data_IF_502657317504
#
_entry.id   IF_502657317504
#
_cell.length_a   1.000
_cell.length_b   1.000
_cell.length_c   1.000
_cell.angle_alpha   90.00
_cell.angle_beta   90.00
_cell.angle_gamma   90.00
#
_symmetry.space_group_name_H-M   'P 1'
#
loop_
_entity.id
_entity.type
_entity.pdbx_description
1 polymer ?
#
# COMPACT_ATOMS: atom_id res chain seq x y z
N UNK A 1 7.31 12.84 -72.88
CA UNK A 1 6.46 12.83 -71.82
C UNK A 1 7.00 13.08 -70.53
N UNK A 2 6.78 14.21 -70.09
CA UNK A 2 7.63 14.78 -69.27
C UNK A 2 7.26 16.04 -68.76
N UNK A 3 6.02 15.95 -67.76
CA UNK A 3 5.19 17.00 -67.33
C UNK A 3 5.03 16.45 -66.17
N UNK A 4 4.91 17.02 -64.87
CA UNK A 4 4.27 16.38 -63.44
C UNK A 4 5.96 16.11 -62.66
N UNK A 5 6.85 16.28 -62.69
CA UNK A 5 7.55 16.56 -61.71
C UNK A 5 7.34 17.86 -61.08
N UNK A 6 6.04 17.78 -60.32
CA UNK A 6 5.78 19.28 -59.18
C UNK A 6 6.58 18.73 -58.01
N UNK A 7 7.82 19.30 -57.83
CA UNK A 7 8.88 19.40 -56.82
C UNK A 7 7.61 20.05 -55.64
N UNK A 8 6.92 19.10 -55.28
CA UNK A 8 6.60 19.57 -53.67
C UNK A 8 7.54 19.72 -52.81
N UNK A 9 7.94 20.74 -52.49
CA UNK A 9 8.70 21.15 -51.39
C UNK A 9 7.58 21.75 -50.39
N UNK A 10 7.48 20.35 -49.57
CA UNK A 10 6.43 20.71 -49.04
C UNK A 10 7.24 20.29 -47.23
N UNK A 11 6.53 21.76 -47.10
CA UNK A 11 7.06 22.11 -45.95
C UNK A 11 6.70 21.24 -44.70
N UNK A 12 8.20 20.60 -44.59
CA UNK A 12 7.39 19.02 -43.54
C UNK A 12 8.46 19.19 -42.28
N UNK A 13 7.77 19.07 -41.03
CA UNK A 13 8.21 19.03 -40.34
C UNK A 13 8.87 17.54 -39.90
N UNK A 14 9.78 16.85 -39.23
CA UNK A 14 10.11 15.94 -39.05
C UNK A 14 10.57 15.22 -37.77
N UNK A 15 10.40 14.44 -37.16
CA UNK A 15 10.72 14.55 -35.61
C UNK A 15 10.85 12.75 -35.49
N UNK A 16 12.29 12.84 -35.89
CA UNK A 16 12.98 11.76 -35.79
C UNK A 16 12.95 10.94 -34.65
N UNK A 17 12.89 11.42 -33.53
CA UNK A 17 12.65 10.67 -32.49
C UNK A 17 11.07 9.47 -32.19
N UNK A 18 10.57 10.72 -32.38
CA UNK A 18 9.00 9.98 -32.73
C UNK A 18 8.78 8.77 -33.90
N UNK A 19 9.72 9.30 -35.04
CA UNK A 19 9.27 8.33 -36.26
C UNK A 19 7.98 8.85 -37.29
N UNK A 20 8.23 10.69 -36.68
CA UNK A 20 6.70 11.15 -37.17
C UNK A 20 7.13 12.24 -38.50
N UNK A 21 6.38 12.38 -39.46
CA UNK A 21 6.71 13.45 -40.49
C UNK A 21 5.06 14.07 -40.47
N UNK A 22 5.19 15.49 -40.00
CA UNK A 22 3.61 15.97 -39.95
C UNK A 22 3.96 17.23 -41.34
N UNK A 23 2.85 17.20 -42.18
CA UNK A 23 2.81 17.75 -43.48
C UNK A 23 1.87 19.12 -43.45
N UNK A 24 2.42 20.08 -43.21
CA UNK A 24 1.66 21.16 -43.17
C UNK A 24 1.02 22.10 -44.70
N UNK A 25 1.31 21.49 -45.46
CA UNK A 25 0.49 21.93 -46.78
C UNK A 25 -0.56 21.74 -47.02
N UNK A 26 -1.14 20.34 -46.48
CA UNK A 26 -2.12 19.83 -46.47
C UNK A 26 -3.36 20.65 -45.68
N UNK A 27 -3.15 20.93 -45.04
CA UNK A 27 -4.50 21.40 -43.77
C UNK A 27 -4.94 22.81 -44.63
N UNK A 28 -4.29 23.03 -45.81
CA UNK A 28 -5.02 24.09 -47.16
C UNK A 28 -5.65 23.93 -47.88
N UNK A 29 -5.64 22.21 -48.49
CA UNK A 29 -6.83 21.85 -49.49
C UNK A 29 -7.64 21.42 -48.94
N UNK A 30 -9.40 21.62 -49.73
CA UNK A 30 -9.94 20.83 -49.25
C UNK A 30 -10.69 19.62 -49.55
N UNK A 31 -10.71 18.93 -48.70
CA UNK A 31 -11.30 17.57 -48.28
C UNK A 31 -11.68 16.98 -49.77
N UNK A 32 -12.46 17.19 -50.46
CA UNK A 32 -12.92 17.01 -51.57
C UNK A 32 -11.83 16.38 -52.86
N UNK A 33 -10.65 16.88 -53.05
CA UNK A 33 -9.72 16.60 -53.24
C UNK A 33 -8.80 15.67 -53.21
N UNK A 34 -8.61 14.45 -52.09
CA UNK A 34 -8.09 13.30 -52.06
C UNK A 34 -8.65 12.24 -52.81
N UNK A 35 -8.07 11.51 -53.46
CA UNK A 35 -7.74 10.46 -54.24
C UNK A 35 -7.09 9.64 -52.95
N UNK A 36 -7.90 8.38 -53.09
CA UNK A 36 -6.30 7.25 -52.74
C UNK A 36 -5.21 7.00 -52.98
N UNK A 37 -5.30 6.98 -54.20
CA UNK A 37 -3.95 7.24 -55.05
C UNK A 37 -2.72 8.18 -54.79
N UNK A 38 -3.58 9.81 -54.27
CA UNK A 38 -2.79 10.88 -54.09
C UNK A 38 -2.36 10.76 -52.38
N UNK A 39 -3.16 10.05 -51.33
CA UNK A 39 -3.17 9.82 -50.23
C UNK A 39 -1.31 8.98 -50.30
N UNK A 40 -1.68 7.95 -51.14
CA UNK A 40 -0.78 7.16 -51.16
C UNK A 40 1.09 7.00 -51.54
N UNK A 41 0.54 8.48 -52.73
CA UNK A 41 2.06 8.58 -53.22
C UNK A 41 2.10 10.16 -52.40
N UNK A 42 1.74 10.83 -51.58
CA UNK A 42 2.00 11.55 -50.41
C UNK A 42 2.81 10.76 -49.13
N UNK A 43 2.10 9.82 -48.74
CA UNK A 43 2.57 8.71 -47.74
C UNK A 43 3.86 8.13 -48.10
N UNK A 44 4.21 7.94 -49.03
CA UNK A 44 5.38 7.45 -49.82
C UNK A 44 6.56 8.36 -49.76
N UNK A 45 5.78 9.40 -50.30
CA UNK A 45 6.89 10.54 -50.07
C UNK A 45 7.53 11.25 -48.77
N UNK A 46 6.17 11.45 -47.45
CA UNK A 46 6.42 10.97 -46.12
C UNK A 46 7.86 10.50 -45.51
N UNK A 47 7.14 8.91 -46.21
CA UNK A 47 7.69 7.96 -45.81
C UNK A 47 9.25 7.62 -45.96
N UNK A 48 9.32 8.23 -47.62
CA UNK A 48 11.13 8.17 -48.04
C UNK A 48 11.88 9.45 -47.31
N UNK A 49 11.34 10.38 -47.44
CA UNK A 49 11.73 11.48 -46.60
C UNK A 49 11.95 10.97 -44.95
N UNK A 50 11.42 10.32 -44.36
CA UNK A 50 11.67 9.85 -43.03
C UNK A 50 12.82 8.84 -42.78
N UNK A 51 12.91 7.46 -44.03
CA UNK A 51 13.84 6.90 -43.98
C UNK A 51 15.21 7.36 -44.16
N UNK A 52 14.84 8.06 -45.10
CA UNK A 52 16.36 8.70 -45.24
C UNK A 52 17.12 9.50 -44.19
N UNK A 53 16.52 10.43 -43.36
CA UNK A 53 17.23 10.55 -42.27
C UNK A 53 17.47 9.55 -41.26
N UNK A 54 16.53 8.72 -41.23
CA UNK A 54 16.76 7.21 -40.39
C UNK A 54 17.95 6.99 -40.59
N UNK A 55 18.78 6.39 -42.08
CA UNK A 55 19.71 5.88 -42.74
C UNK A 55 20.57 7.44 -42.50
N UNK A 56 20.80 8.27 -42.26
CA UNK A 56 21.75 9.31 -42.00
C UNK A 56 22.46 8.62 -40.87
N UNK A 57 21.59 8.67 -39.87
CA UNK A 57 21.85 8.32 -38.17
C UNK A 57 23.29 7.33 -38.31
N UNK A 58 23.75 7.76 -37.03
CA UNK A 58 25.14 6.59 -36.79
C UNK A 58 24.28 4.98 -36.26
N UNK A 59 25.05 3.98 -37.29
CA UNK A 59 24.77 2.62 -36.96
C UNK A 59 25.49 2.14 -35.89
N UNK A 60 24.96 1.40 -34.89
CA UNK A 60 25.82 0.44 -33.49
C UNK A 60 24.91 -0.92 -33.89
N UNK A 61 25.77 -1.75 -33.56
CA UNK A 61 25.39 -3.28 -33.74
C UNK A 61 25.26 -3.34 -31.89
N UNK A 62 23.97 -3.53 -32.01
CA UNK A 62 23.70 -4.59 -30.69
C UNK A 62 22.88 -5.98 -30.77
N UNK A 63 23.39 -6.76 -29.98
CA UNK A 63 23.53 -8.21 -30.29
C UNK A 63 23.61 -8.81 -31.33
N UNK A 64 24.73 -8.11 -32.32
CA UNK A 64 25.14 -9.12 -33.84
C UNK A 64 23.28 -8.17 -34.62
N UNK A 65 22.51 -7.19 -34.15
CA UNK A 65 21.67 -6.63 -34.69
C UNK A 65 22.58 -5.00 -35.21
N UNK A 66 22.27 -4.62 -36.61
CA UNK A 66 22.79 -3.15 -36.72
C UNK A 66 21.37 -2.55 -36.58
N UNK A 67 21.60 -1.41 -35.35
CA UNK A 67 20.53 -0.59 -35.11
C UNK A 67 20.58 0.75 -34.80
N UNK A 68 19.72 2.08 -35.56
CA UNK A 68 20.29 3.04 -35.51
C UNK A 68 20.00 3.88 -33.62
N UNK A 69 20.51 4.78 -33.39
CA UNK A 69 20.47 5.64 -32.41
C UNK A 69 19.62 6.76 -33.11
N UNK A 70 18.21 6.67 -32.30
CA UNK A 70 17.60 7.58 -32.52
C UNK A 70 17.62 9.35 -31.39
N UNK A 71 17.37 10.16 -32.33
CA UNK A 71 17.60 11.28 -31.48
C UNK A 71 16.54 11.23 -30.29
N UNK A 72 16.55 12.56 -29.00
CA UNK A 72 15.32 12.56 -28.23
C UNK A 72 14.43 13.10 -29.30
N UNK A 73 13.26 12.91 -29.25
CA UNK A 73 12.12 13.18 -29.51
C UNK A 73 11.72 14.93 -29.04
N UNK A 74 11.33 15.45 -30.14
CA UNK A 74 10.86 17.24 -30.25
C UNK A 74 9.96 17.25 -29.98
N UNK A 75 8.54 16.37 -30.41
CA UNK A 75 6.87 16.79 -29.75
C UNK A 75 7.19 16.57 -28.44
N UNK A 76 6.60 17.96 -27.50
CA UNK A 76 6.35 17.37 -26.39
C UNK A 76 4.91 16.81 -25.93
N UNK A 77 4.54 15.66 -25.58
CA UNK A 77 3.65 15.02 -24.63
C UNK A 77 3.37 14.87 -23.08
N UNK A 78 2.50 15.25 -23.12
CA UNK A 78 2.00 15.41 -21.85
C UNK A 78 2.07 14.33 -21.08
N UNK A 79 2.74 13.79 -19.82
CA UNK A 79 2.77 12.81 -18.80
C UNK A 79 1.77 12.54 -18.54
N UNK A 80 1.69 10.60 -18.56
CA UNK A 80 0.89 10.19 -17.84
C UNK A 80 0.23 10.43 -16.48
N UNK A 81 1.61 10.76 -15.58
CA UNK A 81 1.55 11.12 -14.21
C UNK A 81 2.50 12.65 -13.84
N UNK A 82 1.84 12.62 -12.70
CA UNK A 82 2.65 13.91 -12.48
C UNK A 82 3.69 13.64 -11.94
N UNK A 83 5.02 14.52 -11.63
CA UNK A 83 6.28 14.49 -11.79
C UNK A 83 5.99 14.40 -10.14
N UNK A 84 7.30 13.02 -9.61
CA UNK A 84 6.65 12.51 -8.04
C UNK A 84 7.23 13.53 -7.28
N UNK A 85 6.41 13.82 -6.73
CA UNK A 85 6.45 15.28 -5.20
C UNK A 85 7.85 14.82 -4.65
N UNK A 86 8.55 15.83 -4.30
CA UNK A 86 10.09 15.35 -3.24
C UNK A 86 9.22 14.95 -2.18
N UNK A 87 10.34 14.12 -1.57
CA UNK A 87 9.54 13.08 0.06
C UNK A 87 9.92 14.01 1.11
N UNK A 88 8.85 14.49 1.75
CA UNK A 88 8.94 15.79 3.19
C UNK A 88 9.83 15.25 3.88
N UNK A 89 10.35 16.01 4.51
CA UNK A 89 11.86 15.70 5.54
C UNK A 89 10.43 15.28 6.77
N UNK A 90 11.29 13.80 7.05
CA UNK A 90 10.93 13.76 8.41
C UNK A 90 11.03 14.03 9.51
N UNK A 91 11.15 14.10 11.23
CA UNK A 91 10.82 15.32 12.10
C UNK A 91 12.17 14.89 12.47
N UNK A 92 13.39 13.68 12.50
CA UNK A 92 14.72 13.83 12.34
C UNK A 92 15.45 14.33 11.25
N UNK A 93 14.92 13.95 10.27
CA UNK A 93 15.42 14.55 8.94
C UNK A 93 15.68 16.53 9.25
N UNK A 94 14.40 17.09 9.75
CA UNK A 94 14.53 18.19 9.67
C UNK A 94 15.42 18.49 11.14
N UNK A 95 15.48 18.35 12.34
CA UNK A 95 16.49 18.17 13.07
C UNK A 95 17.91 17.83 13.30
N UNK A 96 18.04 16.98 12.17
CA UNK A 96 19.78 16.94 11.81
C UNK A 96 19.43 17.94 10.76
N UNK A 97 18.93 18.33 9.81
CA UNK A 97 19.12 19.69 9.15
C UNK A 97 19.66 21.26 9.96
N UNK A 98 18.56 21.05 10.81
CA UNK A 98 18.99 22.28 11.72
C UNK A 98 20.15 22.32 13.10
N UNK A 99 20.10 20.90 13.43
CA UNK A 99 21.61 20.77 13.79
C UNK A 99 23.28 20.41 13.29
N UNK A 100 22.79 20.78 12.00
CA UNK A 100 23.95 20.12 10.58
C UNK A 100 24.35 19.00 11.13
N UNK A 101 23.78 17.99 11.85
CA UNK A 101 24.48 16.48 11.64
C UNK A 101 24.23 15.70 10.16
N UNK A 102 25.81 15.38 9.76
CA UNK A 102 25.40 15.29 8.79
C UNK A 102 25.32 13.63 8.47
N UNK A 103 25.04 12.54 7.94
CA UNK A 103 24.58 11.00 7.88
C UNK A 103 25.64 10.55 7.43
N UNK A 104 26.85 10.19 8.12
CA UNK A 104 27.74 9.23 7.81
C UNK A 104 27.44 7.91 7.47
N UNK A 105 28.51 7.29 6.41
CA UNK A 105 28.37 5.71 6.11
C UNK A 105 28.96 4.80 7.24
N UNK A 106 27.81 4.13 7.76
CA UNK A 106 28.57 3.12 8.57
C UNK A 106 28.95 1.77 8.16
N UNK A 107 30.39 1.16 8.72
CA UNK A 107 30.41 0.00 7.93
C UNK A 107 29.44 -1.33 8.75
N UNK A 108 29.19 -2.43 7.31
CA UNK A 108 28.79 -3.22 7.30
C UNK A 108 29.31 -4.46 8.77
N UNK A 109 30.76 -4.72 8.60
CA UNK A 109 31.29 -5.95 9.27
C UNK A 109 31.95 -4.63 10.86
N UNK A 110 31.87 -5.63 12.00
CA UNK A 110 32.42 -4.90 13.15
C UNK A 110 33.10 -5.64 13.74
N UNK A 111 34.02 -5.29 14.31
CA UNK A 111 35.26 -6.61 15.19
C UNK A 111 34.72 -6.54 16.13
N UNK A 112 34.53 -7.79 16.43
CA UNK A 112 34.51 -8.07 18.29
C UNK A 112 35.55 -8.65 19.19
N UNK A 113 35.90 -7.71 19.59
CA UNK A 113 37.04 -7.68 20.66
C UNK A 113 37.09 -9.51 21.28
N UNK A 114 35.35 -9.88 21.49
CA UNK A 114 35.47 -11.20 22.68
C UNK A 114 35.90 -12.54 21.60
N UNK A 115 35.09 -12.62 20.22
CA UNK A 115 35.49 -13.69 19.75
C UNK A 115 36.70 -13.40 18.81
N UNK A 116 37.25 -12.01 18.39
CA UNK A 116 38.53 -11.72 17.75
C UNK A 116 38.43 -11.50 16.58
N UNK A 117 36.82 -11.79 15.80
CA UNK A 117 36.46 -11.82 14.31
C UNK A 117 35.37 -10.86 13.97
N UNK A 118 35.73 -10.26 12.48
CA UNK A 118 34.61 -9.29 12.07
C UNK A 118 33.53 -10.10 11.85
N UNK A 119 32.17 -9.34 12.79
CA UNK A 119 31.04 -9.97 12.56
C UNK A 119 29.73 -8.99 11.96
N UNK A 120 28.85 -8.87 11.47
CA UNK A 120 27.95 -8.20 10.77
C UNK A 120 27.31 -7.18 11.88
N UNK A 121 27.14 -5.71 11.80
CA UNK A 121 26.09 -4.96 12.64
C UNK A 121 25.27 -5.63 13.16
N UNK A 122 24.21 -5.81 12.12
CA UNK A 122 23.23 -6.33 11.73
C UNK A 122 22.97 -7.43 11.16
N UNK A 123 21.74 -8.27 11.12
CA UNK A 123 21.61 -9.59 10.60
C UNK A 123 22.04 -11.22 11.53
N UNK A 124 21.87 -11.79 11.02
CA UNK A 124 22.57 -13.07 11.03
C UNK A 124 23.69 -13.29 11.73
N UNK A 125 23.50 -13.61 12.55
CA UNK A 125 25.23 -13.89 13.88
C UNK A 125 26.13 -12.59 14.18
N UNK A 126 25.29 -11.70 13.72
CA UNK A 126 25.51 -9.87 14.10
C UNK A 126 25.72 -9.25 15.74
N UNK A 127 26.68 -8.59 15.47
CA UNK A 127 26.98 -8.23 16.91
C UNK A 127 25.72 -7.62 18.13
N UNK A 128 24.73 -7.51 18.03
CA UNK A 128 23.76 -7.64 18.60
C UNK A 128 22.45 -8.61 18.72
N UNK A 129 22.96 -9.56 18.48
CA UNK A 129 22.40 -11.53 18.23
C UNK A 129 23.49 -11.68 19.14
N UNK A 130 24.46 -11.90 20.12
CA UNK A 130 25.02 -12.10 21.44
C UNK A 130 24.60 -13.18 22.24
N UNK A 131 24.10 -14.26 22.10
CA UNK A 131 23.86 -15.71 23.01
C UNK A 131 24.60 -15.78 24.68
N UNK A 132 24.46 -14.37 24.86
CA UNK A 132 24.83 -14.17 26.50
C UNK A 132 23.59 -15.65 27.63
N UNK A 133 24.69 -16.10 27.79
CA UNK A 133 24.38 -17.53 28.54
C UNK A 133 24.11 -16.53 30.54
N UNK A 134 24.94 -15.89 31.01
CA UNK A 134 24.74 -15.02 32.14
C UNK A 134 24.74 -13.75 31.77
N UNK A 135 24.08 -13.07 32.55
CA UNK A 135 24.36 -11.35 32.82
C UNK A 135 23.57 -11.43 33.94
N UNK A 136 24.95 -10.31 34.81
CA UNK A 136 24.97 -9.84 35.82
C UNK A 136 24.11 -8.54 36.23
N UNK A 137 23.24 -9.06 37.14
CA UNK A 137 22.23 -8.55 37.97
C UNK A 137 22.53 -7.24 39.02
N UNK A 138 23.09 -5.77 38.53
CA UNK A 138 23.33 -4.84 39.50
C UNK A 138 22.76 -5.35 41.29
N UNK A 139 23.56 -5.16 41.99
CA UNK A 139 23.49 -5.37 43.54
C UNK A 139 22.05 -4.63 44.46
N UNK A 140 21.73 -3.44 43.19
CA UNK A 140 20.47 -2.74 43.91
C UNK A 140 19.13 -3.34 43.43
N UNK A 141 19.06 -4.11 42.13
CA UNK A 141 18.22 -4.86 41.37
C UNK A 141 17.75 -6.10 41.95
N UNK A 142 16.18 -6.26 41.75
CA UNK A 142 15.06 -7.99 42.44
C UNK A 142 16.14 -9.17 41.71
N UNK A 143 16.73 -9.90 42.37
CA UNK A 143 17.24 -11.14 41.91
C UNK A 143 15.75 -12.10 41.23
N UNK A 144 15.07 -11.91 41.83
CA UNK A 144 13.65 -12.75 41.39
C UNK A 144 12.89 -12.44 40.02
N UNK A 145 13.78 -11.12 38.95
CA UNK A 145 12.93 -11.16 37.95
C UNK A 145 13.77 -11.45 36.95
N UNK A 146 12.95 -11.94 35.79
CA UNK A 146 13.66 -12.42 34.65
C UNK A 146 14.67 -11.19 33.66
N UNK A 147 15.25 -10.91 33.88
CA UNK A 147 16.37 -9.90 32.97
C UNK A 147 16.42 -10.32 31.40
N UNK A 148 16.60 -11.59 31.35
CA UNK A 148 16.40 -11.80 30.18
C UNK A 148 15.52 -11.58 29.23
N UNK A 149 14.25 -11.66 29.83
CA UNK A 149 12.51 -11.32 29.34
C UNK A 149 12.82 -9.71 29.30
N UNK A 150 13.06 -9.45 30.25
CA UNK A 150 12.82 -7.28 30.43
C UNK A 150 13.96 -7.08 29.08
N UNK A 151 14.95 -7.51 29.28
CA UNK A 151 15.55 -7.20 27.45
C UNK A 151 14.79 -7.10 26.54
N UNK A 152 14.20 -8.63 25.88
CA UNK A 152 13.38 -8.75 25.06
C UNK A 152 12.54 -7.81 24.69
N UNK A 153 11.38 -7.64 26.19
CA UNK A 153 10.81 -6.57 26.18
C UNK A 153 10.77 -5.14 25.83
N UNK A 154 11.74 -4.60 26.49
CA UNK A 154 12.81 -3.48 25.94
C UNK A 154 13.16 -3.23 24.43
N UNK A 155 13.47 -4.20 23.99
CA UNK A 155 13.96 -4.29 22.00
C UNK A 155 12.45 -3.99 21.75
N UNK A 156 11.65 -4.93 22.21
CA UNK A 156 10.54 -4.86 21.27
C UNK A 156 9.84 -3.83 21.38
N UNK A 157 10.03 -3.25 22.96
CA UNK A 157 9.20 -1.57 23.10
C UNK A 157 10.01 -0.64 21.62
N UNK A 158 11.25 -0.83 21.90
CA UNK A 158 11.50 0.16 20.96
C UNK A 158 11.68 -0.04 19.52
N UNK A 159 11.53 -1.11 18.84
CA UNK A 159 10.95 -1.41 17.98
C UNK A 159 9.66 -1.12 17.56
N UNK A 160 8.67 -1.19 18.13
CA UNK A 160 7.14 -0.71 18.43
C UNK A 160 7.40 0.83 18.35
N UNK A 161 8.21 1.72 18.87
CA UNK A 161 8.50 3.12 19.12
C UNK A 161 8.91 3.46 17.67
N UNK A 162 9.91 2.99 17.13
CA UNK A 162 10.31 3.19 15.85
C UNK A 162 9.45 3.04 15.03
N UNK A 163 8.51 2.08 14.52
CA UNK A 163 7.51 2.03 14.19
C UNK A 163 6.51 3.11 14.19
N UNK A 164 5.94 3.01 15.47
CA UNK A 164 5.21 4.68 15.29
C UNK A 164 5.35 5.70 15.27
N UNK A 165 6.83 6.41 15.38
CA UNK A 165 7.30 7.58 14.99
C UNK A 165 7.47 7.15 13.00
N UNK A 166 7.64 6.33 12.96
CA UNK A 166 7.13 6.01 10.76
C UNK A 166 5.78 6.04 10.57
N UNK A 167 5.14 5.68 11.25
CA UNK A 167 3.50 5.82 10.84
C UNK A 167 3.71 7.09 10.92
N UNK A 168 3.63 8.03 12.28
CA UNK A 168 3.14 9.11 12.71
C UNK A 168 3.79 10.56 11.59
N UNK A 169 5.24 10.19 10.92
CA UNK A 169 6.06 10.50 9.91
C UNK A 169 4.99 10.40 8.12
N UNK A 170 4.60 9.51 7.98
CA UNK A 170 4.16 8.76 7.12
C UNK A 170 2.94 9.62 7.05
N UNK A 171 2.02 9.95 8.18
CA UNK A 171 0.74 10.23 8.33
C UNK A 171 1.31 11.89 8.14
N UNK A 172 2.12 12.08 8.37
CA UNK A 172 2.25 13.96 8.49
C UNK A 172 2.44 14.31 7.07
N UNK A 173 3.20 13.57 6.38
CA UNK A 173 3.49 13.29 4.82
C UNK A 173 1.89 13.55 4.51
N UNK A 174 1.39 12.60 4.66
CA UNK A 174 0.23 12.00 3.61
C UNK A 174 -1.13 13.08 3.90
N UNK A 175 -0.54 14.20 4.83
CA UNK A 175 -1.88 15.36 5.70
C UNK A 175 -3.08 14.08 5.74
N UNK A 176 -2.61 13.33 6.10
CA UNK A 176 -4.00 12.37 6.97
C UNK A 176 -4.24 12.49 8.12
N UNK A 177 -5.13 12.76 8.65
CA UNK A 177 -5.99 13.29 9.86
C UNK A 177 -5.83 11.68 10.67
N UNK A 178 -4.68 10.95 11.67
CA UNK A 178 -4.65 10.01 12.52
C UNK A 178 -4.85 10.12 14.18
N UNK A 179 -6.46 10.03 13.65
CA UNK A 179 -7.54 10.60 15.38
C UNK A 179 -6.72 9.92 16.39
N UNK A 180 -5.73 8.92 16.38
CA UNK A 180 -5.91 7.85 17.32
C UNK A 180 -4.08 8.16 17.68
N UNK A 181 -3.40 9.00 16.62
CA UNK A 181 -1.96 8.89 17.35
C UNK A 181 -1.49 9.88 17.51
N UNK A 182 -2.38 11.40 17.87
CA UNK A 182 -2.33 12.72 18.21
C UNK A 182 -2.32 12.69 19.86
N UNK A 183 -1.32 13.18 20.26
CA UNK A 183 -1.15 13.75 21.92
C UNK A 183 -1.59 14.94 21.57
N UNK A 184 -3.07 14.98 21.32
CA UNK A 184 -3.02 16.63 21.25
C UNK A 184 -3.11 17.40 22.57
N UNK A 185 -2.20 18.23 22.39
CA UNK A 185 -2.09 19.25 24.23
C UNK A 185 -3.08 19.74 24.48
N UNK A 186 -4.34 19.93 24.09
CA UNK A 186 -6.05 20.18 24.32
C UNK A 186 -7.14 19.24 24.07
N UNK A 187 -6.84 18.30 24.25
CA UNK A 187 -7.92 16.96 23.67
C UNK A 187 -9.14 17.22 23.64
N UNK A 188 -10.36 17.66 22.58
CA UNK A 188 -11.51 17.60 22.89
C UNK A 188 -12.35 16.39 23.54
N UNK A 189 -13.28 17.01 24.53
CA UNK A 189 -13.86 16.06 25.15
C UNK A 189 -14.65 14.54 24.31
N UNK A 190 -14.59 14.92 22.98
CA UNK A 190 -15.01 13.64 22.11
C UNK A 190 -13.83 12.65 22.26
N UNK A 191 -12.40 13.34 21.66
CA UNK A 191 -11.59 12.96 21.18
C UNK A 191 -11.37 12.22 22.59
N UNK A 192 -11.49 12.54 24.06
CA UNK A 192 -10.63 11.70 25.04
C UNK A 192 -11.59 10.76 25.34
N UNK A 193 -13.14 10.87 24.76
CA UNK A 193 -13.61 9.59 25.21
C UNK A 193 -13.74 8.57 24.03
N UNK A 194 -13.21 8.89 23.02
CA UNK A 194 -13.21 8.15 21.90
C UNK A 194 -11.47 7.15 22.55
N UNK A 195 -10.60 7.76 22.56
CA UNK A 195 -9.31 7.18 23.16
C UNK A 195 -9.42 6.29 24.27
N UNK A 196 -10.23 6.60 25.39
CA UNK A 196 -10.40 5.94 26.79
C UNK A 196 -11.58 4.90 26.02
N UNK A 197 -12.51 4.62 25.21
CA UNK A 197 -12.71 3.55 24.61
C UNK A 197 -11.82 2.49 24.15
N UNK A 198 -10.98 3.08 23.00
CA UNK A 198 -9.99 2.45 22.48
C UNK A 198 -8.98 1.93 23.50
N UNK A 199 -8.49 2.47 24.67
CA UNK A 199 -7.60 1.87 25.47
C UNK A 199 -8.11 0.33 26.28
N UNK A 200 -9.60 0.98 26.80
CA UNK A 200 -10.27 -0.28 27.18
C UNK A 200 -10.10 -1.63 26.28
N UNK A 201 -10.55 -1.47 25.26
CA UNK A 201 -10.92 -2.10 24.14
C UNK A 201 -9.51 -3.06 24.05
N UNK A 202 -8.48 -2.42 24.13
CA UNK A 202 -6.78 -2.43 23.66
C UNK A 202 -5.91 -3.67 25.11
N UNK A 203 -6.74 -2.47 25.65
CA UNK A 203 -6.12 -3.81 27.40
C UNK A 203 -7.11 -4.91 27.74
N UNK A 204 -8.38 -4.97 27.19
CA UNK A 204 -9.19 -6.16 26.81
C UNK A 204 -8.27 -7.04 25.76
N UNK A 205 -7.93 -7.16 25.60
CA UNK A 205 -6.92 -7.51 24.09
C UNK A 205 -6.45 -8.10 25.03
N UNK A 206 -5.08 -7.61 25.63
CA UNK A 206 -4.28 -8.06 26.91
C UNK A 206 -4.43 -8.66 27.88
N UNK A 207 -5.90 -9.15 28.07
CA UNK A 207 -6.24 -10.00 29.49
C UNK A 207 -6.47 -9.03 30.41
N UNK A 208 -6.23 -7.42 30.03
CA UNK A 208 -6.40 -6.68 31.45
C UNK A 208 -7.39 -5.92 31.23
N UNK A 209 -8.58 -5.69 32.54
CA UNK A 209 -9.98 -4.89 32.27
C UNK A 209 -9.52 -4.04 33.41
N UNK A 210 -9.07 -2.58 32.30
CA UNK A 210 -9.22 -1.20 33.22
C UNK A 210 -10.82 -0.96 33.94
N UNK A 211 -10.47 -0.91 35.10
CA UNK A 211 -11.89 -0.55 36.47
C UNK A 211 -12.68 0.57 35.39
N UNK A 212 -13.61 0.77 35.59
CA UNK A 212 -15.10 1.72 35.20
C UNK A 212 -14.86 2.80 36.35
N UNK A 213 -14.18 3.95 36.07
CA UNK A 213 -14.75 5.03 36.82
C UNK A 213 -16.41 5.50 36.98
N UNK A 214 -16.66 5.88 38.26
CA UNK A 214 -17.99 5.96 38.99
C UNK A 214 -19.11 6.74 38.03
N UNK A 215 -18.46 7.58 37.26
CA UNK A 215 -19.55 8.43 36.07
C UNK A 215 -18.72 8.62 34.94
N UNK A 216 -18.23 6.99 34.37
CA UNK A 216 -17.92 7.08 33.06
C UNK A 216 -18.73 6.56 31.89
N UNK A 217 -18.99 7.79 31.11
CA UNK A 217 -20.02 7.14 30.36
C UNK A 217 -19.80 6.02 29.34
N UNK A 218 -20.58 5.18 29.03
CA UNK A 218 -20.30 3.48 28.14
C UNK A 218 -20.10 4.47 26.84
N UNK A 219 -19.37 3.42 26.00
CA UNK A 219 -19.36 3.80 24.56
C UNK A 219 -20.08 3.74 23.73
N UNK A 220 -20.72 4.98 23.24
CA UNK A 220 -22.08 4.77 22.51
C UNK A 220 -22.08 4.20 21.60
N UNK A 221 -20.84 3.70 21.21
CA UNK A 221 -20.59 2.72 19.22
C UNK A 221 -20.47 1.56 19.90
N UNK A 222 -20.88 0.62 20.88
CA UNK A 222 -20.79 -0.34 20.67
C UNK A 222 -21.36 -0.94 19.63
N UNK A 223 -20.68 -1.38 18.62
CA UNK A 223 -20.88 -2.14 16.80
C UNK A 223 -22.05 -3.33 18.08
N UNK A 224 -23.01 -3.76 17.11
CA UNK A 224 -23.78 -4.81 17.81
C UNK A 224 -23.08 -6.18 17.50
N UNK A 225 -22.64 -6.41 18.42
CA UNK A 225 -21.66 -7.50 18.59
C UNK A 225 -22.61 -8.88 17.53
N UNK A 226 -22.37 -9.36 16.60
CA UNK A 226 -23.33 -10.46 16.29
C UNK A 226 -23.54 -11.66 17.14
N UNK A 227 -24.88 -11.27 17.58
CA UNK A 227 -24.90 -12.21 18.36
C UNK A 227 -25.79 -13.19 17.51
N UNK A 228 -25.12 -14.50 17.73
CA UNK A 228 -25.34 -15.85 17.08
C UNK A 228 -26.48 -16.40 17.76
N UNK A 229 -27.21 -16.97 16.73
CA UNK A 229 -28.83 -17.33 17.80
C UNK A 229 -28.65 -18.84 18.01
N UNK A 230 -28.83 -19.30 19.21
CA UNK A 230 -28.28 -20.66 19.36
C UNK A 230 -28.78 -21.75 18.20
N UNK A 231 -28.07 -22.80 18.19
CA UNK A 231 -28.22 -23.81 17.10
C UNK A 231 -29.74 -24.54 17.03
N UNK A 232 -30.30 -24.53 18.77
CA UNK A 232 -31.52 -24.97 19.32
C UNK A 232 -32.05 -24.12 19.52
N UNK A 233 -33.55 -23.39 19.30
CA UNK A 233 -34.11 -22.60 19.77
C UNK A 233 -34.81 -23.08 21.46
N UNK A 234 -35.10 -22.47 22.35
CA UNK A 234 -36.03 -22.80 23.63
C UNK A 234 -37.26 -22.46 22.82
N UNK A 235 -37.76 -21.70 21.79
CA UNK A 235 -39.17 -21.66 21.67
C UNK A 235 -39.80 -22.02 20.21
N UNK A 236 -40.30 -23.18 19.45
CA UNK A 236 -40.56 -23.09 18.30
C UNK A 236 -41.70 -21.85 17.52
N UNK A 237 -41.97 -21.29 17.99
CA UNK A 237 -42.87 -20.16 17.24
C UNK A 237 -41.76 -18.91 17.00
N UNK A 238 -40.71 -19.02 17.82
CA UNK A 238 -39.42 -17.69 17.26
C UNK A 238 -39.19 -18.22 16.17
N UNK A 239 -38.75 -19.70 16.01
CA UNK A 239 -38.24 -20.18 14.64
C UNK A 239 -39.33 -19.97 13.56
N UNK A 240 -40.51 -20.33 13.65
CA UNK A 240 -41.32 -20.12 12.86
C UNK A 240 -41.55 -18.72 11.97
N UNK A 241 -41.68 -18.01 12.75
CA UNK A 241 -41.21 -16.21 12.91
C UNK A 241 -40.23 -16.17 12.26
N UNK A 242 -39.07 -16.92 12.24
CA UNK A 242 -37.88 -16.37 11.64
C UNK A 242 -37.82 -16.88 10.59
N UNK A 243 -38.31 -18.19 10.10
CA UNK A 243 -38.66 -18.80 8.84
C UNK A 243 -39.23 -17.88 7.96
N UNK A 244 -40.66 -17.64 8.45
CA UNK A 244 -41.87 -16.76 7.97
C UNK A 244 -41.08 -15.30 7.07
N UNK A 245 -40.51 -14.86 7.79
CA UNK A 245 -39.86 -13.54 7.59
C UNK A 245 -38.60 -13.47 6.73
N UNK A 246 -37.58 -15.21 6.69
CA UNK A 246 -36.80 -15.29 5.51
C UNK A 246 -37.93 -15.73 4.32
N UNK A 247 -38.78 -16.34 4.22
CA UNK A 247 -39.70 -16.43 3.45
C UNK A 247 -40.25 -15.23 2.83
N UNK A 248 -40.51 -14.28 3.28
CA UNK A 248 -41.24 -12.76 3.22
C UNK A 248 -40.04 -12.33 2.35
N UNK A 249 -38.94 -12.52 2.80
CA UNK A 249 -37.58 -11.84 2.69
C UNK A 249 -37.24 -12.49 0.95
N UNK A 250 -37.78 -13.30 0.76
CA UNK A 250 -37.09 -13.92 -0.11
C UNK A 250 -38.30 -13.65 -1.67
N UNK A 251 -39.75 -14.27 -1.25
CA UNK A 251 -41.11 -13.81 -1.86
C UNK A 251 -41.07 -12.26 -2.19
N UNK A 252 -40.40 -11.46 -1.69
CA UNK A 252 -40.10 -9.65 -2.08
C UNK A 252 -39.56 -9.50 -3.69
N UNK A 253 -38.75 -10.71 -4.05
CA UNK A 253 -37.68 -10.32 -5.64
C UNK A 253 -37.02 -9.38 -5.70
N UNK A 254 -36.72 -8.05 -4.71
CA UNK A 254 -36.62 -6.98 -4.58
C UNK A 254 -35.16 -7.17 -3.62
N UNK A 255 -33.74 -7.31 -4.02
CA UNK A 255 -32.90 -6.71 -2.56
C UNK A 255 -32.74 -5.84 -1.99
N UNK A 256 -32.24 -5.99 -0.83
CA UNK A 256 -32.66 -4.73 0.54
C UNK A 256 -31.44 -3.79 -0.03
N UNK A 257 -31.76 -3.05 -0.75
CA UNK A 257 -30.89 -2.13 -1.20
C UNK A 257 -30.92 -1.00 -0.11
N UNK A 258 -29.76 -0.68 0.55
CA UNK A 258 -29.93 0.57 1.68
C UNK A 258 -29.12 1.26 1.16
N UNK A 259 -29.88 2.14 0.29
CA UNK A 259 -29.47 3.46 -0.61
C UNK A 259 -28.44 4.53 0.44
N UNK A 260 -29.15 4.65 1.19
CA UNK A 260 -27.96 5.56 2.51
C UNK A 260 -26.10 4.69 1.95
N UNK A 261 -26.42 3.93 2.64
CA UNK A 261 -25.40 2.92 2.53
C UNK A 261 -24.51 2.79 1.25
N UNK A 262 -25.41 2.62 0.66
CA UNK A 262 -24.86 2.45 -1.10
C UNK A 262 -24.07 3.86 -1.41
N UNK A 263 -24.81 4.94 -1.05
CA UNK A 263 -24.17 6.50 -1.42
C UNK A 263 -22.62 6.87 -0.34
N UNK A 264 -23.18 6.19 0.92
CA UNK A 264 -22.17 6.53 1.34
C UNK A 264 -20.64 5.89 1.18
N UNK A 265 -20.99 4.59 0.80
CA UNK A 265 -19.93 3.93 -0.06
C UNK A 265 -19.48 4.54 -1.00
N UNK A 266 -19.99 5.18 -2.01
CA UNK A 266 -20.08 5.40 -3.17
C UNK A 266 -18.75 6.64 -2.94
N UNK A 267 -19.57 7.88 -2.08
CA UNK A 267 -18.98 8.88 -1.69
C UNK A 267 -17.16 8.83 -1.15
N UNK A 268 -17.52 7.67 -0.17
CA UNK A 268 -16.06 7.15 0.33
C UNK A 268 -15.26 6.49 -0.28
N UNK A 269 -15.81 6.24 -1.46
CA UNK A 269 -14.54 5.42 -2.56
C UNK A 269 -13.91 7.23 -2.60
N UNK A 270 -12.22 7.44 -2.81
CA UNK A 270 -11.47 8.21 -3.06
C UNK A 270 -11.58 7.91 -4.67
N UNK A 271 -11.93 9.05 -5.20
CA UNK A 271 -12.15 9.91 -6.57
C UNK A 271 -10.42 8.99 -7.23
N UNK A 272 -10.67 7.53 -7.73
CA UNK A 272 -9.44 7.00 -8.56
C UNK A 272 -10.06 7.08 -9.96
N UNK A 273 -9.77 8.17 -10.36
CA UNK A 273 -9.64 8.34 -11.77
C UNK A 273 -8.68 7.21 -12.56
N UNK A 274 -9.45 6.75 -13.56
CA UNK A 274 -8.82 5.63 -14.56
C UNK A 274 -8.36 4.46 -14.76
N UNK A 275 -9.03 3.75 -13.68
CA UNK A 275 -9.41 2.14 -14.28
C UNK A 275 -10.58 1.42 -14.87
N UNK A 276 -10.67 0.57 -15.71
CA UNK A 276 -11.25 0.09 -16.37
C UNK A 276 -11.86 -1.18 -15.56
N UNK A 277 -13.38 -0.84 -15.55
CA UNK A 277 -14.51 -2.12 -14.77
C UNK A 277 -13.53 -3.82 -14.66
N UNK A 278 -12.71 -4.08 -15.88
CA UNK A 278 -12.08 -5.63 -15.67
C UNK A 278 -11.19 -6.22 -14.87
N UNK A 279 -10.09 -4.54 -14.62
CA UNK A 279 -9.41 -4.85 -13.54
C UNK A 279 -9.84 -4.87 -12.40
N UNK A 280 -10.81 -4.09 -12.24
CA UNK A 280 -11.62 -4.41 -10.67
C UNK A 280 -12.05 -5.84 -10.15
N UNK A 281 -12.77 -6.09 -11.32
CA UNK A 281 -13.28 -7.55 -10.92
C UNK A 281 -11.90 -9.05 -10.62
N UNK A 282 -11.24 -8.88 -11.38
CA UNK A 282 -10.05 -9.68 -11.24
C UNK A 282 -8.79 -9.81 -9.80
N UNK A 283 -9.58 -8.53 -9.33
CA UNK A 283 -8.59 -8.43 -7.75
C UNK A 283 -9.70 -8.35 -6.62
N UNK A 284 -10.94 -8.32 -6.86
CA UNK A 284 -11.54 -8.82 -6.07
C UNK A 284 -12.04 -10.57 -5.95
N UNK A 285 -11.74 -11.01 -6.92
CA UNK A 285 -11.58 -12.27 -7.31
C UNK A 285 -10.10 -12.61 -6.42
N UNK A 286 -9.02 -12.25 -6.84
CA UNK A 286 -7.76 -12.20 -5.79
C UNK A 286 -8.06 -11.68 -4.57
N UNK A 287 -8.58 -11.34 -4.11
CA UNK A 287 -9.14 -11.25 -2.32
C UNK A 287 -9.98 -11.67 -1.54
N UNK A 288 -11.06 -12.63 -2.42
CA UNK A 288 -11.68 -13.34 -1.92
C UNK A 288 -11.29 -14.91 -1.93
N UNK A 289 -10.17 -14.91 -2.84
CA UNK A 289 -9.38 -16.52 -3.17
C UNK A 289 -8.34 -16.86 -1.78
N UNK A 290 -8.05 -15.57 -1.16
CA UNK A 290 -7.04 -15.35 -0.15
C UNK A 290 -7.89 -15.32 1.50
N UNK A 291 -8.97 -15.15 1.49
CA UNK A 291 -9.80 -15.22 2.69
C UNK A 291 -10.05 -16.90 2.91
N UNK A 292 -10.47 -17.73 1.43
CA UNK A 292 -10.32 -18.95 1.67
C UNK A 292 -9.22 -20.32 1.91
N UNK A 293 -8.17 -19.42 2.11
CA UNK A 293 -6.93 -20.11 2.58
C UNK A 293 -6.65 -20.25 4.16
N UNK A 294 -7.37 -19.47 4.83
CA UNK A 294 -6.99 -19.50 6.22
C UNK A 294 -8.22 -20.77 7.66
N UNK A 295 -8.81 -21.52 6.29
CA UNK A 295 -9.54 -22.28 7.18
C UNK A 295 -9.56 -23.93 6.44
N UNK A 296 -7.93 -24.59 7.66
CA UNK A 296 -8.11 -25.94 7.74
C UNK A 296 -6.76 -26.07 8.30
N UNK A 297 -6.84 -25.74 9.49
CA UNK A 297 -5.41 -26.61 10.27
C UNK A 297 -6.18 -26.77 11.67
N UNK A 298 -6.98 -27.87 11.53
CA UNK A 298 -7.59 -28.40 12.59
C UNK A 298 -6.24 -29.28 13.24
N UNK A 299 -5.60 -28.16 14.72
CA UNK A 299 -4.91 -28.71 15.35
C UNK A 299 -5.98 -30.13 16.36
N UNK A 300 -6.04 -31.11 16.49
CA UNK A 300 -6.56 -31.98 17.24
C UNK A 300 -5.99 -31.47 18.95
N UNK A 301 -6.60 -30.76 19.65
CA UNK A 301 -6.35 -30.42 20.88
C UNK A 301 -6.69 -31.77 21.99
N UNK A 302 -5.33 -32.50 21.96
CA UNK A 302 -5.17 -33.66 22.97
C UNK A 302 -5.53 -33.41 24.54
N UNK A 303 -6.53 -34.29 24.57
CA UNK A 303 -7.11 -34.24 26.26
C UNK A 303 -6.13 -34.41 27.25
N UNK A 304 -5.67 -33.34 27.91
CA UNK A 304 -5.71 -33.50 29.49
C UNK A 304 -6.14 -35.03 30.36
N UNK A 305 -5.23 -36.03 29.93
CA UNK A 305 -6.01 -37.53 31.28
C UNK A 305 -5.36 -36.29 32.46
N UNK A 306 -6.08 -36.66 33.70
CA UNK A 306 -6.04 -36.52 34.71
C UNK A 306 -4.62 -37.65 35.31
N UNK A 307 -3.76 -36.88 36.15
CA UNK A 307 -2.88 -38.36 36.77
C UNK A 307 -3.89 -38.95 37.79
N UNK A 308 -2.97 -40.44 38.05
CA UNK A 308 -4.47 -41.11 39.08
C UNK A 308 -4.00 -40.58 40.59
N UNK A 309 -5.01 -40.41 41.24
CA UNK A 309 -4.97 -40.32 43.23
C UNK A 309 -4.78 -41.64 43.52
N UNK A 310 -3.88 -41.34 44.14
CA UNK A 310 -3.22 -43.22 44.67
C UNK A 310 -3.94 -43.10 46.19
N UNK A 311 -4.55 -44.66 46.02
CA UNK A 311 -4.91 -44.69 47.17
C UNK A 311 -4.51 -45.51 48.39
N UNK A 312 -4.18 -45.20 49.21
CA UNK A 312 -3.37 -45.33 50.57
C UNK A 312 -3.75 -44.57 52.11
#
# INVERSE_FOLDING_TARGET
>A
MADHEESYDTYAELDVGNLCVTNISLLKSSLENFSEEKLKCLASIGAQKLLNEIFRLPSQYHEHVPVAKLPEPTLIVPREKPIPKPKPLSKWEKFAKAKGIQKQKKEKLVFDETSKDWKPRYGYRGINNKDDWVKEIPDNADPNEDYFGKGKEQKKERIAKNEYHRLRNIASATKMKVTNLESVDRADKHQLSRSLSAAKSSTASLGRFADKLPNEKPPKNKMQKRKFKPNNPSNMREEKENNLKILENLEKKMPKLNVQEAVQRYMSKPLKEGKTDEQVQSKEKKFKSKKNKFVKNKLYRAGKKKGPRNAA
#
